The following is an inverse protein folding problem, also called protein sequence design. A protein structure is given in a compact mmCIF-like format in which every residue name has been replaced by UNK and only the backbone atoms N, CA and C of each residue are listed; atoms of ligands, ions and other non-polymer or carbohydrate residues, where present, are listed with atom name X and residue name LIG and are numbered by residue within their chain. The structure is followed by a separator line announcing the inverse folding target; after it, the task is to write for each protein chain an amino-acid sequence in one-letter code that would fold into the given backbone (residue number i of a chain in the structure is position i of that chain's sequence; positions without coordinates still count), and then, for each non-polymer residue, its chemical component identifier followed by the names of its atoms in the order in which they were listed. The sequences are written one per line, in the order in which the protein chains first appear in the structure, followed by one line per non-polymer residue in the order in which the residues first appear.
data_IF_728619116769
#
_entry.id   IF_728619116769
#
_cell.length_a   1.000
_cell.length_b   1.000
_cell.length_c   1.000
_cell.angle_alpha   90.00
_cell.angle_beta   90.00
_cell.angle_gamma   90.00
#
_symmetry.space_group_name_H-M   'P 1'
#
loop_
_entity.id
_entity.type
_entity.pdbx_description
1 polymer ?
#
# COMPACT_ATOMS: atom_id res chain seq x y z
N UNK A 1 -69.45 2.15 -2.65
CA UNK A 1 -68.47 2.50 -2.85
C UNK A 1 -67.97 1.89 -1.86
N UNK A 2 -67.77 0.39 -0.86
CA UNK A 2 -67.48 0.40 0.24
C UNK A 2 -66.26 1.11 1.52
N UNK A 3 -66.78 1.57 2.44
CA UNK A 3 -65.79 2.52 3.62
C UNK A 3 -64.81 1.18 4.10
N UNK A 4 -64.70 -0.15 4.04
CA UNK A 4 -63.71 -0.96 3.96
C UNK A 4 -62.82 -0.80 3.40
N UNK A 5 -63.31 -0.68 1.57
CA UNK A 5 -62.24 -0.43 1.24
C UNK A 5 -61.07 0.69 1.26
N UNK A 6 -61.51 1.64 1.60
CA UNK A 6 -61.05 2.73 2.16
C UNK A 6 -59.83 2.94 3.23
N UNK A 7 -60.47 2.18 3.77
CA UNK A 7 -59.93 2.08 5.28
C UNK A 7 -58.34 1.23 4.84
N UNK A 8 -58.59 -0.37 4.39
CA UNK A 8 -57.47 -1.26 3.67
C UNK A 8 -56.52 0.02 2.61
N UNK A 9 -56.54 1.01 1.96
CA UNK A 9 -55.67 1.51 1.27
C UNK A 9 -54.89 2.22 2.44
N UNK A 10 -55.93 2.94 3.18
CA UNK A 10 -54.74 3.88 4.49
C UNK A 10 -54.01 2.82 4.93
N UNK A 11 -54.68 1.57 5.42
CA UNK A 11 -53.12 1.00 6.16
C UNK A 11 -52.21 0.19 5.52
N UNK A 12 -52.31 -0.12 4.38
CA UNK A 12 -51.21 -0.07 3.08
C UNK A 12 -50.20 0.25 2.81
N UNK A 13 -50.44 2.12 2.73
CA UNK A 13 -49.57 3.44 3.16
C UNK A 13 -48.84 3.80 4.33
N UNK A 14 -49.47 3.29 5.51
CA UNK A 14 -48.53 3.45 6.64
C UNK A 14 -47.59 2.27 6.77
N UNK A 15 -47.58 1.43 6.10
CA UNK A 15 -46.32 0.23 6.40
C UNK A 15 -44.99 0.70 5.59
N UNK A 16 -44.96 1.66 4.51
CA UNK A 16 -44.42 1.93 3.81
C UNK A 16 -43.13 2.74 4.26
N UNK A 17 -43.59 3.61 5.58
CA UNK A 17 -42.96 4.59 6.19
C UNK A 17 -41.76 4.15 7.60
N UNK A 18 -41.91 2.89 7.67
CA UNK A 18 -41.21 2.40 8.86
C UNK A 18 -40.32 0.97 8.27
N UNK A 19 -39.79 1.20 6.83
CA UNK A 19 -38.42 0.83 6.52
C UNK A 19 -37.20 1.65 7.26
N UNK A 20 -36.44 0.89 8.27
CA UNK A 20 -35.08 2.12 8.98
C UNK A 20 -34.76 2.11 7.52
N UNK A 21 -34.53 3.73 7.52
CA UNK A 21 -33.57 3.76 6.35
C UNK A 21 -32.26 3.11 6.24
N UNK A 22 -32.43 2.33 5.22
CA UNK A 22 -31.17 1.18 4.68
C UNK A 22 -29.80 2.34 4.94
N UNK A 23 -28.55 2.23 5.07
CA UNK A 23 -28.04 2.72 5.59
C UNK A 23 -26.92 2.73 4.40
N UNK A 24 -26.51 4.13 3.51
CA UNK A 24 -26.26 4.47 2.27
C UNK A 24 -24.63 3.76 2.21
N UNK A 25 -24.36 3.34 3.06
CA UNK A 25 -22.80 3.53 3.62
C UNK A 25 -22.43 1.40 2.97
N UNK A 26 -21.82 1.00 2.07
CA UNK A 26 -21.85 -0.54 1.96
C UNK A 26 -21.40 -0.89 3.35
N UNK A 27 -21.30 -1.99 3.60
CA UNK A 27 -20.69 -2.28 4.91
C UNK A 27 -19.02 -2.55 4.68
N UNK A 28 -18.24 -2.12 5.51
CA UNK A 28 -17.17 -1.82 5.25
C UNK A 28 -16.18 -3.56 6.57
N UNK A 29 -14.86 -3.83 5.28
CA UNK A 29 -14.46 -5.33 6.24
C UNK A 29 -13.49 -4.49 7.56
N UNK A 30 -13.98 -5.58 8.66
CA UNK A 30 -13.05 -5.44 9.41
C UNK A 30 -11.09 -5.41 9.54
N UNK A 31 -10.70 -4.62 10.16
CA UNK A 31 -9.26 -4.45 10.49
C UNK A 31 -8.57 -5.85 9.91
N UNK A 32 -8.62 -7.16 10.44
CA UNK A 32 -8.46 -8.03 10.04
C UNK A 32 -8.46 -8.76 8.61
N UNK A 33 -9.58 -9.11 8.02
CA UNK A 33 -10.67 -8.81 6.39
C UNK A 33 -9.18 -7.91 5.60
N UNK A 34 -9.22 -6.61 6.04
CA UNK A 34 -8.84 -5.80 4.95
C UNK A 34 -6.95 -6.30 4.98
N UNK A 35 -6.51 -6.72 6.21
CA UNK A 35 -4.84 -6.98 6.35
C UNK A 35 -4.90 -8.17 5.74
N UNK A 36 -5.84 -9.15 5.57
CA UNK A 36 -5.59 -10.79 4.66
C UNK A 36 -5.61 -9.92 3.10
N UNK A 37 -6.26 -9.64 2.55
CA UNK A 37 -6.70 -8.90 1.41
C UNK A 37 -5.38 -8.18 0.70
N UNK A 38 -5.04 -6.92 1.65
CA UNK A 38 -4.02 -6.34 1.51
C UNK A 38 -2.65 -7.52 1.27
N UNK A 39 -2.19 -8.39 1.84
CA UNK A 39 -1.39 -9.14 2.17
C UNK A 39 -0.99 -9.94 0.61
N UNK A 40 -2.74 -10.73 0.93
CA UNK A 40 -3.09 -11.26 -0.62
C UNK A 40 -2.41 -10.24 -2.21
N UNK A 41 -3.37 -9.24 -2.37
CA UNK A 41 -3.04 -8.42 -3.13
C UNK A 41 -1.62 -8.04 -3.35
N UNK A 42 -0.89 -7.76 -2.21
CA UNK A 42 1.09 -7.45 -2.34
C UNK A 42 1.78 -8.80 -3.19
N UNK A 43 1.57 -9.79 -2.53
CA UNK A 43 1.77 -10.94 -3.26
C UNK A 43 1.62 -11.44 -4.52
N UNK A 44 0.46 -11.15 -4.89
CA UNK A 44 -0.03 -11.19 -5.78
C UNK A 44 0.92 -10.22 -7.12
N UNK A 45 0.76 -8.80 -7.03
CA UNK A 45 1.55 -7.57 -7.41
C UNK A 45 2.56 -8.07 -7.56
N UNK A 46 3.53 -8.56 -6.82
CA UNK A 46 5.01 -9.17 -6.50
C UNK A 46 5.10 -10.70 -7.59
N UNK A 47 4.04 -10.99 -7.61
CA UNK A 47 4.20 -12.24 -8.64
C UNK A 47 3.85 -12.00 -10.14
N UNK A 48 3.14 -10.98 -10.48
CA UNK A 48 2.60 -10.69 -11.64
C UNK A 48 3.14 -9.09 -12.67
N UNK A 49 3.27 -7.63 -11.78
CA UNK A 49 3.02 -6.99 -11.82
C UNK A 49 4.84 -6.63 -11.62
N UNK A 50 5.79 -7.12 -10.64
CA UNK A 50 6.95 -6.34 -10.77
C UNK A 50 7.87 -6.98 -11.54
N UNK A 51 7.87 -8.25 -12.12
CA UNK A 51 8.74 -9.30 -12.69
C UNK A 51 8.41 -8.03 -14.06
N UNK A 52 7.42 -8.13 -14.95
CA UNK A 52 7.16 -6.99 -16.02
C UNK A 52 7.71 -5.15 -15.91
N UNK A 53 7.34 -5.22 -15.45
CA UNK A 53 8.24 -3.83 -14.64
C UNK A 53 9.87 -3.45 -14.71
N UNK A 54 10.47 -4.63 -14.10
CA UNK A 54 11.69 -4.50 -13.81
C UNK A 54 12.56 -4.77 -15.16
N UNK A 55 11.39 -5.57 -15.79
CA UNK A 55 12.05 -6.30 -17.19
C UNK A 55 12.12 -5.08 -18.20
N UNK A 56 10.94 -4.44 -18.28
CA UNK A 56 10.32 -2.82 -19.26
C UNK A 56 11.71 -1.97 -18.81
N UNK A 57 11.99 -1.64 -17.87
CA UNK A 57 13.20 -1.08 -17.63
C UNK A 57 14.95 -1.41 -17.58
N UNK A 58 14.64 -2.75 -17.64
CA UNK A 58 16.21 -2.76 -17.82
C UNK A 58 17.49 -2.84 -16.64
N UNK A 59 16.39 -3.67 -15.67
CA UNK A 59 16.83 -3.95 -14.09
C UNK A 59 16.75 -4.93 -13.95
N UNK A 60 17.65 -5.62 -13.15
CA UNK A 60 17.58 -7.28 -12.62
C UNK A 60 17.69 -7.23 -11.13
N UNK A 61 18.12 -6.58 -10.55
CA UNK A 61 17.77 -6.20 -9.02
C UNK A 61 17.27 -4.97 -8.68
N UNK A 62 16.43 -4.98 -7.41
CA UNK A 62 15.50 -3.62 -7.22
C UNK A 62 15.86 -3.70 -5.51
N UNK A 63 16.56 -2.83 -4.74
CA UNK A 63 17.14 -2.65 -3.21
C UNK A 63 16.43 -1.24 -2.76
N UNK A 64 15.61 -1.63 -1.49
CA UNK A 64 14.70 -0.51 -0.70
C UNK A 64 15.72 -0.32 0.27
N UNK A 65 16.25 0.33 0.69
CA UNK A 65 16.37 0.82 1.95
C UNK A 65 15.27 1.61 2.67
N UNK A 66 15.44 1.34 4.01
CA UNK A 66 14.35 2.03 4.95
C UNK A 66 14.73 1.65 6.16
N UNK A 67 14.96 3.38 6.93
CA UNK A 67 15.07 3.13 8.30
C UNK A 67 13.45 3.74 9.41
N UNK A 68 13.50 3.29 10.37
CA UNK A 68 12.48 3.00 11.46
C UNK A 68 12.24 4.88 11.07
N UNK A 69 10.86 5.55 11.77
CA UNK A 69 10.55 6.64 11.23
C UNK A 69 11.44 7.25 9.60
N UNK A 70 11.79 7.01 9.50
CA UNK A 70 12.14 7.87 8.41
C UNK A 70 12.24 6.73 7.05
N UNK A 71 10.75 6.42 6.58
CA UNK A 71 10.32 5.17 5.84
C UNK A 71 10.50 5.80 4.04
N UNK A 72 11.00 4.96 3.31
CA UNK A 72 11.12 4.86 1.79
C UNK A 72 9.17 4.86 1.36
N UNK A 73 8.71 4.94 1.12
CA UNK A 73 7.35 5.41 0.37
C UNK A 73 6.89 4.28 -0.56
N UNK A 74 7.79 3.88 -1.32
CA UNK A 74 7.84 2.84 -2.38
C UNK A 74 8.00 1.28 -1.46
N UNK A 75 8.82 1.80 -0.24
CA UNK A 75 9.06 0.02 0.93
C UNK A 75 7.87 -0.33 1.60
N UNK A 76 7.03 0.86 1.85
CA UNK A 76 6.04 1.10 2.76
C UNK A 76 4.78 0.41 2.38
N UNK A 77 4.46 0.46 0.81
CA UNK A 77 3.70 -0.40 -0.07
C UNK A 77 4.07 -1.89 0.32
N UNK A 78 5.49 -2.24 0.13
CA UNK A 78 6.04 -4.00 0.19
C UNK A 78 5.91 -4.43 1.34
N UNK A 79 5.46 -3.61 2.64
CA UNK A 79 5.28 -4.30 3.97
C UNK A 79 4.06 -5.29 4.07
N UNK A 80 3.96 -6.16 4.62
CA UNK A 80 2.82 -6.72 5.33
C UNK A 80 2.01 -5.85 5.99
N UNK A 81 0.43 -6.58 5.87
CA UNK A 81 -0.44 -5.69 6.60
C UNK A 81 0.16 -5.27 8.04
N UNK A 82 0.66 -6.44 8.71
CA UNK A 82 0.75 -6.76 10.20
C UNK A 82 2.37 -5.83 10.65
N UNK A 83 2.98 -5.04 9.42
CA UNK A 83 3.67 -3.85 9.89
C UNK A 83 3.62 -2.79 9.37
N UNK A 84 3.20 -1.38 10.50
CA UNK A 84 2.80 -0.14 10.88
C UNK A 84 4.23 0.86 10.15
N UNK A 85 5.46 0.12 9.47
CA UNK A 85 6.54 0.55 8.75
C UNK A 85 7.85 0.02 8.78
N UNK A 86 9.10 0.49 8.68
CA UNK A 86 10.18 -0.14 8.83
C UNK A 86 10.71 -0.48 10.22
N UNK A 87 11.37 -1.59 10.47
CA UNK A 87 11.69 -1.69 11.65
C UNK A 87 13.39 -1.62 12.00
N UNK A 88 13.84 -0.78 12.67
CA UNK A 88 15.62 -0.42 12.81
C UNK A 88 15.81 0.01 11.42
N UNK A 89 17.15 -0.80 10.73
CA UNK A 89 17.25 -0.41 9.12
C UNK A 89 16.56 -2.01 8.47
N UNK A 90 15.43 -1.80 7.60
CA UNK A 90 14.93 -2.74 6.54
C UNK A 90 15.59 -2.54 5.03
N UNK A 91 15.90 -3.44 4.77
CA UNK A 91 16.37 -4.00 3.25
C UNK A 91 15.49 -4.59 2.87
N UNK A 92 15.00 -4.39 1.90
CA UNK A 92 14.48 -5.57 0.82
C UNK A 92 15.27 -5.95 -0.63
N UNK A 93 15.52 -6.26 -0.61
CA UNK A 93 16.41 -6.69 -2.44
C UNK A 93 15.12 -7.96 -3.06
N UNK A 94 15.06 -7.32 -4.10
CA UNK A 94 13.97 -8.11 -5.50
C UNK A 94 15.17 -8.45 -6.64
N UNK A 95 15.37 -9.51 -6.55
CA UNK A 95 16.34 -10.28 -8.05
C UNK A 95 15.40 -10.77 -8.86
N UNK A 96 15.16 -10.73 -9.89
CA UNK A 96 15.14 -11.26 -11.27
C UNK A 96 16.21 -12.03 -11.84
N UNK A 97 16.17 -13.72 -11.81
CA UNK A 97 17.03 -13.93 -12.40
C UNK A 97 16.70 -14.40 -14.12
N UNK A 98 15.85 -13.55 -14.38
CA UNK A 98 15.82 -13.31 -16.04
C UNK A 98 14.23 -14.60 -16.11
N UNK A 99 14.37 -15.51 -15.70
CA UNK A 99 13.10 -16.91 -15.65
C UNK A 99 12.79 -17.25 -14.74
N UNK A 100 11.45 -17.74 -14.56
CA UNK A 100 11.00 -17.98 -13.13
C UNK A 100 10.45 -16.83 -12.74
N UNK A 101 10.05 -16.79 -11.03
CA UNK A 101 9.44 -16.13 -9.69
C UNK A 101 10.99 -15.33 -9.50
N UNK A 102 10.58 -14.12 -9.00
CA UNK A 102 11.37 -13.10 -8.46
C UNK A 102 12.06 -13.88 -7.09
N UNK A 103 13.37 -13.63 -6.67
CA UNK A 103 13.41 -13.46 -5.94
C UNK A 103 13.69 -12.41 -4.51
N UNK A 104 12.49 -12.54 -3.39
CA UNK A 104 12.31 -11.12 -2.87
C UNK A 104 13.14 -12.00 -1.16
N UNK A 105 14.05 -10.82 -1.05
CA UNK A 105 14.70 -11.35 0.56
C UNK A 105 14.23 -10.21 1.54
N UNK A 106 14.85 -10.40 2.22
CA UNK A 106 14.59 -9.18 3.75
C UNK A 106 16.20 -9.78 4.08
N UNK A 107 16.59 -8.60 3.98
CA UNK A 107 18.20 -8.52 4.72
C UNK A 107 17.49 -7.50 5.88
N UNK A 108 16.65 -8.01 6.80
CA UNK A 108 15.95 -7.20 8.33
C UNK A 108 16.34 -7.86 9.58
N UNK A 109 16.25 -7.36 10.69
CA UNK A 109 16.30 -8.18 11.89
C UNK A 109 15.20 -9.36 11.72
N UNK A 110 13.92 -8.50 11.42
CA UNK A 110 12.83 -9.74 11.97
C UNK A 110 12.54 -9.88 10.33
N UNK A 111 12.00 -11.07 10.18
CA UNK A 111 11.44 -11.84 9.41
C UNK A 111 9.78 -10.78 8.47
N UNK A 112 9.99 -10.53 7.47
CA UNK A 112 8.77 -9.80 6.89
C UNK A 112 7.93 -10.19 6.09
N UNK A 113 7.06 -10.65 6.67
CA UNK A 113 5.81 -11.54 6.41
C UNK A 113 5.93 -12.95 5.64
N UNK A 114 5.58 -13.42 5.03
CA UNK A 114 5.71 -14.71 3.97
C UNK A 114 6.14 -13.98 2.43
N UNK A 115 6.44 -12.79 2.22
CA UNK A 115 6.57 -12.52 1.04
C UNK A 115 7.72 -12.28 0.77
N UNK A 116 8.76 -11.79 2.25
CA UNK A 116 10.08 -11.39 2.26
C UNK A 116 10.97 -12.54 2.85
N UNK A 117 11.73 -13.38 1.93
CA UNK A 117 12.16 -14.41 2.86
C UNK A 117 13.46 -13.65 3.63
N UNK A 118 13.52 -14.26 5.00
CA UNK A 118 14.64 -13.68 5.86
C UNK A 118 15.90 -13.95 5.36
N UNK A 119 16.77 -13.24 4.77
CA UNK A 119 18.02 -13.18 4.15
C UNK A 119 19.50 -12.40 5.12
N UNK A 120 19.12 -12.54 6.52
CA UNK A 120 20.20 -12.20 7.25
C UNK A 120 19.67 -12.62 8.55
N UNK A 121 20.70 -13.46 9.09
CA UNK A 121 20.53 -13.73 11.01
C UNK A 121 21.91 -12.74 11.26
N UNK A 122 21.24 -11.87 12.21
CA UNK A 122 22.52 -10.81 13.17
C UNK A 122 23.17 -11.86 13.99
N UNK A 123 22.93 -12.87 14.69
CA UNK A 123 23.05 -13.77 15.53
C UNK A 123 25.21 -14.49 14.82
N UNK A 124 24.61 -15.21 13.40
CA UNK A 124 25.34 -15.35 12.76
C UNK A 124 26.61 -14.64 12.04
N UNK A 125 26.15 -13.25 11.75
CA UNK A 125 26.55 -12.31 11.09
C UNK A 125 26.06 -11.01 11.45
N UNK A 126 26.83 -10.44 12.47
CA UNK A 126 26.67 -8.99 12.81
C UNK A 126 26.63 -8.01 12.16
N UNK A 127 27.23 -8.00 10.77
CA UNK A 127 27.12 -6.58 9.82
C UNK A 127 26.01 -7.29 8.58
N UNK A 128 24.68 -6.05 8.76
CA UNK A 128 23.69 -6.35 7.70
C UNK A 128 23.99 -5.54 6.44
N UNK A 129 25.39 -5.08 6.59
CA UNK A 129 25.31 -4.75 5.36
C UNK A 129 26.60 -5.24 4.61
N UNK A 130 27.17 -5.86 5.57
CA UNK A 130 28.00 -7.18 4.96
C UNK A 130 27.35 -8.26 4.16
N UNK A 131 26.11 -8.72 4.77
CA UNK A 131 25.45 -9.61 4.10
C UNK A 131 24.88 -9.16 2.99
N UNK A 132 24.32 -7.78 3.19
CA UNK A 132 23.60 -7.21 1.55
C UNK A 132 24.80 -7.45 0.36
N UNK A 133 25.91 -7.32 0.47
CA UNK A 133 27.30 -7.13 -0.43
C UNK A 133 27.28 -9.01 -0.78
N UNK A 134 26.85 -9.55 -0.13
CA UNK A 134 27.44 -10.77 -0.12
C UNK A 134 25.68 -10.86 -1.04
N UNK A 135 24.84 -11.04 -0.58
CA UNK A 135 23.31 -11.10 -1.51
C UNK A 135 23.81 -10.71 -2.93
N UNK A 136 24.00 -9.68 -2.82
CA UNK A 136 23.90 -8.99 -4.32
C UNK A 136 25.80 -9.94 -5.30
N UNK A 137 26.68 -10.01 -4.35
CA UNK A 137 27.63 -10.90 -4.87
C UNK A 137 27.12 -12.40 -5.46
N UNK A 138 26.70 -12.88 -4.53
CA UNK A 138 26.10 -14.25 -5.28
C UNK A 138 24.95 -14.07 -6.33
N UNK A 139 24.77 -12.85 -6.34
CA UNK A 139 23.40 -12.79 -8.03
C UNK A 139 23.90 -12.27 -8.80
N UNK A 140 24.90 -11.76 -8.94
CA UNK A 140 25.91 -10.47 -9.65
C UNK A 140 25.40 -9.83 -10.58
N UNK A 141 24.48 -9.04 -10.37
CA UNK A 141 23.41 -8.15 -11.01
C UNK A 141 24.11 -6.84 -12.22
N UNK A 142 23.65 -6.80 -13.04
CA UNK A 142 23.83 -6.53 -14.62
C UNK A 142 23.29 -4.47 -14.00
N UNK A 143 21.91 -4.66 -13.15
CA UNK A 143 21.75 -3.20 -13.31
C UNK A 143 20.75 -3.24 -11.69
N UNK A 144 21.26 -2.06 -10.75
CA UNK A 144 20.39 -2.40 -9.36
C UNK A 144 19.76 -1.23 -9.40
N UNK A 145 18.54 -1.41 -9.01
CA UNK A 145 17.79 0.14 -9.11
C UNK A 145 17.96 -0.01 -7.95
N UNK A 146 17.63 1.65 -7.62
CA UNK A 146 17.63 2.62 -6.19
C UNK A 146 16.93 3.25 -6.03
N UNK A 147 15.92 3.84 -5.28
CA UNK A 147 14.58 4.99 -4.90
C UNK A 147 15.86 5.93 -4.74
N UNK A 148 16.00 6.86 -6.09
CA UNK A 148 16.41 7.94 -6.32
C UNK A 148 15.33 8.87 -7.34
N UNK A 149 14.83 9.65 -7.02
CA UNK A 149 14.54 10.27 -8.29
C UNK A 149 14.46 11.93 -8.04
N UNK A 150 13.97 12.57 -9.49
CA UNK A 150 14.12 14.01 -9.27
C UNK A 150 12.63 14.35 -9.55
N UNK A 151 12.33 13.72 -9.90
CA UNK A 151 10.49 14.06 -10.82
C UNK A 151 9.59 13.58 -9.57
N UNK A 152 9.86 13.05 -9.18
CA UNK A 152 8.76 12.11 -8.55
C UNK A 152 8.72 11.46 -6.85
N UNK A 153 8.37 12.51 -5.94
CA UNK A 153 8.92 12.48 -4.70
C UNK A 153 8.99 11.17 -3.77
N UNK A 154 7.99 10.28 -4.40
CA UNK A 154 7.82 9.30 -4.09
C UNK A 154 8.40 8.13 -3.96
N UNK A 155 9.49 8.08 -5.27
CA UNK A 155 10.47 7.42 -6.30
C UNK A 155 12.14 8.12 -5.24
N UNK A 156 11.86 8.91 -4.62
CA UNK A 156 12.85 9.65 -4.35
C UNK A 156 13.42 8.84 -2.21
N UNK A 157 12.89 7.57 -1.65
CA UNK A 157 12.73 7.56 -0.31
C UNK A 157 14.02 7.22 0.01
N UNK A 158 14.75 6.53 -0.59
CA UNK A 158 16.15 6.39 -0.68
C UNK A 158 17.30 7.98 0.28
N UNK A 159 16.94 7.58 1.89
CA UNK A 159 17.95 8.68 2.12
C UNK A 159 19.63 9.07 1.61
N UNK A 160 19.94 10.29 1.96
CA UNK A 160 21.47 10.50 1.67
C UNK A 160 22.18 9.77 2.71
N UNK A 161 22.65 9.65 3.51
CA UNK A 161 22.74 8.56 3.98
C UNK A 161 23.23 6.77 3.83
N UNK A 162 22.27 6.74 3.61
CA UNK A 162 22.06 5.12 3.13
C UNK A 162 22.74 5.21 1.98
N UNK A 163 22.17 6.10 0.99
CA UNK A 163 23.16 6.36 -0.59
C UNK A 163 24.48 5.91 -0.01
N UNK A 164 25.20 6.89 0.47
CA UNK A 164 26.32 7.19 0.70
C UNK A 164 26.83 5.71 1.87
N UNK A 165 26.12 4.96 2.41
CA UNK A 165 26.47 3.98 3.11
C UNK A 165 26.52 2.42 1.73
N UNK A 166 25.38 2.93 0.89
CA UNK A 166 25.99 1.96 -0.34
C UNK A 166 26.74 1.88 -1.26
N UNK A 167 27.37 2.88 -1.56
CA UNK A 167 28.67 3.26 -1.43
C UNK A 167 30.17 3.13 -1.43
N UNK A 168 29.98 3.18 0.30
CA UNK A 168 30.78 2.52 0.81
C UNK A 168 31.21 1.35 1.16
N UNK A 169 30.20 0.64 0.97
CA UNK A 169 30.38 -0.73 1.38
C UNK A 169 30.28 -2.05 0.25
N UNK A 170 29.78 -1.15 -1.00
CA UNK A 170 29.91 -1.92 -2.45
C UNK A 170 30.96 -1.80 -2.82
N UNK A 171 31.35 -3.53 -3.11
CA UNK A 171 32.55 -3.34 -4.45
C UNK A 171 32.53 -2.13 -5.41
N UNK A 172 33.52 -1.32 -6.07
CA UNK A 172 33.13 -0.54 -7.14
C UNK A 172 32.49 -1.20 -7.70
N UNK A 173 32.40 -2.65 -8.79
CA UNK A 173 31.59 -2.90 -9.98
C UNK A 173 30.21 -3.01 -9.57
N UNK A 174 30.25 -2.92 -8.44
CA UNK A 174 28.13 -2.93 -8.45
C UNK A 174 27.93 -1.15 -7.54
N UNK A 175 28.91 -0.10 -7.14
CA UNK A 175 28.62 0.42 -7.14
C UNK A 175 28.35 1.49 -8.51
N UNK A 176 29.06 1.18 -9.99
CA UNK A 176 29.12 1.52 -10.77
C UNK A 176 27.87 1.02 -11.57
N UNK A 177 26.77 0.14 -11.27
CA UNK A 177 25.84 -0.53 -11.72
C UNK A 177 24.67 -0.40 -10.87
N UNK A 178 24.72 0.79 -9.63
CA UNK A 178 23.40 1.59 -9.30
C UNK A 178 22.97 2.47 -10.05
N UNK A 179 21.58 2.19 -10.41
CA UNK A 179 20.92 3.34 -11.48
C UNK A 179 19.55 3.69 -10.44
N UNK A 180 19.39 5.18 -10.59
CA UNK A 180 18.23 5.51 -10.56
C UNK A 180 17.05 5.26 -11.24
N UNK A 181 15.58 5.17 -11.09
CA UNK A 181 14.77 4.31 -12.09
C UNK A 181 13.87 4.70 -11.56
N UNK A 182 12.91 6.09 -11.77
CA UNK A 182 11.59 6.37 -11.03
C UNK A 182 10.79 5.97 -11.88
N UNK A 183 10.71 5.58 -12.94
CA UNK A 183 9.84 4.60 -13.91
C UNK A 183 9.34 3.38 -12.97
N UNK A 184 10.10 2.85 -12.32
CA UNK A 184 10.07 1.61 -11.49
C UNK A 184 9.10 1.62 -10.99
N UNK A 185 9.27 2.71 -9.57
CA UNK A 185 8.83 3.23 -8.08
C UNK A 185 7.58 3.94 -9.08
N UNK A 186 7.29 4.66 -10.25
CA UNK A 186 5.84 4.61 -10.72
C UNK A 186 5.19 3.79 -11.11
N UNK A 187 5.49 2.82 -12.07
CA UNK A 187 5.12 1.59 -12.50
C UNK A 187 4.55 1.06 -11.42
N UNK A 188 5.13 0.73 -10.51
CA UNK A 188 4.32 -0.09 -8.88
C UNK A 188 3.54 0.10 -8.66
N UNK A 189 3.87 2.00 -8.08
CA UNK A 189 2.58 2.98 -7.88
C UNK A 189 1.07 2.83 -8.23
N UNK A 190 1.41 3.19 -9.60
CA UNK A 190 0.33 2.90 -10.78
C UNK A 190 -0.37 1.64 -11.31
N UNK A 191 0.54 0.59 -11.34
CA UNK A 191 -0.44 -0.34 -12.13
C UNK A 191 -0.86 -1.07 -10.87
N UNK A 192 -2.52 -1.34 -11.42
CA UNK A 192 -3.15 -2.30 -10.66
C UNK A 192 -3.83 -3.96 -11.20
N UNK A 193 -3.60 -4.86 -10.62
CA UNK A 193 -4.41 -5.91 -10.45
C UNK A 193 -6.01 -6.19 -10.58
N UNK A 194 -6.38 -6.89 -11.66
CA UNK A 194 -7.54 -7.00 -11.50
C UNK A 194 -8.37 -7.13 -10.11
N UNK A 195 -7.81 -7.67 -9.28
CA UNK A 195 -8.76 -8.45 -8.29
C UNK A 195 -8.73 -7.01 -7.35
N UNK A 196 -7.89 -5.76 -7.25
CA UNK A 196 -7.85 -4.57 -6.76
C UNK A 196 -9.16 -3.53 -7.41
N UNK A 197 -9.50 -3.50 -9.30
CA UNK A 197 -10.25 -3.47 -9.50
C UNK A 197 -11.37 -3.47 -8.96
N UNK A 198 -11.97 -4.97 -8.79
CA UNK A 198 -13.32 -5.10 -8.27
C UNK A 198 -12.93 -4.36 -6.93
N UNK A 199 -12.46 -4.28 -5.79
CA UNK A 199 -12.54 -3.69 -4.70
C UNK A 199 -12.83 -2.16 -4.70
N UNK A 200 -12.28 -1.60 -5.69
CA UNK A 200 -12.35 -0.06 -6.43
C UNK A 200 -13.45 0.62 -6.17
N UNK A 201 -14.33 -0.47 -6.92
CA UNK A 201 -16.46 0.15 -7.08
C UNK A 201 -16.53 0.43 -5.41
N UNK A 202 -16.19 -0.67 -4.82
CA UNK A 202 -17.09 -0.82 -3.00
C UNK A 202 -16.36 0.08 -2.36
N UNK A 203 -15.04 0.75 -2.48
CA UNK A 203 -14.16 1.86 -1.56
C UNK A 203 -15.05 2.88 -2.15
N UNK A 204 -15.45 3.15 -3.82
CA UNK A 204 -15.79 4.67 -4.24
C UNK A 204 -17.04 4.76 -3.50
N UNK A 205 -17.78 3.83 -3.81
CA UNK A 205 -19.34 3.74 -2.83
C UNK A 205 -19.43 4.09 -1.47
N UNK A 206 -18.09 3.64 -0.57
CA UNK A 206 -18.64 3.85 0.67
C UNK A 206 -17.71 5.10 0.89
N UNK A 207 -16.72 5.75 -0.25
CA UNK A 207 -16.00 6.96 0.24
C UNK A 207 -17.43 8.26 -0.21
N UNK A 208 -18.41 7.95 -1.44
CA UNK A 208 -19.59 8.92 -1.84
C UNK A 208 -20.49 8.26 -0.97
N UNK A 209 -20.69 7.83 0.05
CA UNK A 209 -21.66 7.24 1.15
C UNK A 209 -21.47 7.94 2.19
N UNK A 210 -19.89 8.44 2.72
CA UNK A 210 -19.47 9.45 3.50
C UNK A 210 -19.52 10.45 3.43
N UNK A 211 -19.16 10.96 2.23
CA UNK A 211 -19.84 12.28 1.81
C UNK A 211 -20.90 12.65 1.82
N UNK A 212 -21.67 11.81 1.15
CA UNK A 212 -23.54 12.18 1.29
C UNK A 212 -24.10 12.05 2.42
N UNK A 213 -23.15 11.46 3.68
CA UNK A 213 -23.84 11.44 4.80
C UNK A 213 -23.41 12.75 5.80
N UNK A 214 -21.91 12.95 5.24
CA UNK A 214 -21.07 14.35 5.97
C UNK A 214 -22.17 15.54 5.63
N UNK A 215 -22.47 15.44 4.54
CA UNK A 215 -23.53 16.85 4.17
C UNK A 215 -25.14 16.85 4.26
N UNK A 216 -25.39 15.38 4.78
CA UNK A 216 -26.93 15.40 5.06
C UNK A 216 -27.56 16.54 6.05
N UNK A 217 -28.74 16.53 6.29
CA UNK A 217 -29.47 17.00 7.68
C UNK A 217 -28.90 16.48 9.17
N UNK A 218 -28.34 15.32 8.94
CA UNK A 218 -28.49 14.49 10.14
C UNK A 218 -27.03 15.16 10.78
N UNK A 219 -25.93 15.76 10.27
CA UNK A 219 -24.48 16.34 10.19
C UNK A 219 -24.75 17.93 10.08
N UNK A 220 -25.36 18.57 9.22
CA UNK A 220 -25.76 19.67 8.86
C UNK A 220 -27.00 20.33 9.48
N UNK A 221 -26.60 20.95 11.16
CA UNK A 221 -27.99 21.02 11.36
C UNK A 221 -27.97 23.12 11.75
N UNK A 222 -29.27 24.07 11.28
CA UNK A 222 -28.72 24.94 11.35
C UNK A 222 -28.62 25.69 13.10
N UNK A 223 -27.20 26.72 13.10
CA UNK A 223 -26.75 27.25 14.28
C UNK A 223 -26.10 26.15 14.89
N UNK A 224 -25.38 25.04 14.39
CA UNK A 224 -24.72 24.26 15.14
C UNK A 224 -23.67 24.30 14.23
N UNK A 225 -22.43 24.27 15.29
CA UNK A 225 -21.11 24.33 14.78
C UNK A 225 -20.53 22.16 14.04
N UNK A 226 -21.56 22.62 12.82
CA UNK A 226 -20.72 21.40 12.30
C UNK A 226 -19.21 20.58 12.07
N UNK A 227 -18.59 21.61 12.63
CA UNK A 227 -16.99 21.08 13.07
C UNK A 227 -16.45 20.01 13.69
N UNK A 228 -17.45 19.34 14.90
CA UNK A 228 -16.72 18.41 15.86
C UNK A 228 -17.52 17.15 15.33
N UNK A 229 -18.61 16.83 14.73
CA UNK A 229 -19.38 15.97 13.88
C UNK A 229 -18.64 15.80 12.83
N UNK A 230 -18.29 16.07 12.33
CA UNK A 230 -18.17 15.69 10.26
C UNK A 230 -17.02 15.00 10.91
N UNK A 231 -16.02 15.59 12.30
CA UNK A 231 -14.74 15.15 12.41
C UNK A 231 -14.50 13.64 13.51
N UNK A 232 -15.64 13.47 13.75
CA UNK A 232 -15.95 12.04 14.53
C UNK A 232 -16.56 10.95 13.52
N UNK A 233 -17.05 11.14 12.65
CA UNK A 233 -17.84 10.29 11.90
C UNK A 233 -16.73 9.52 10.55
N UNK A 234 -16.10 11.13 10.03
CA UNK A 234 -15.06 11.13 9.14
C UNK A 234 -13.70 10.48 9.46
N UNK A 235 -13.31 10.64 10.90
CA UNK A 235 -12.21 10.26 11.20
C UNK A 235 -12.43 8.69 11.63
N UNK A 236 -13.05 8.40 12.58
CA UNK A 236 -13.07 6.40 12.38
C UNK A 236 -13.61 6.37 10.92
N UNK A 237 -13.73 6.47 10.27
CA UNK A 237 -14.00 5.67 8.49
C UNK A 237 -12.75 5.94 7.76
N UNK A 238 -12.00 7.20 7.54
CA UNK A 238 -11.05 7.45 7.25
C UNK A 238 -10.20 7.00 7.73
N UNK A 239 -10.05 6.56 9.21
CA UNK A 239 -8.60 5.83 9.72
C UNK A 239 -8.85 4.48 9.29
N UNK A 240 -10.32 3.90 8.77
CA UNK A 240 -10.58 2.63 8.55
C UNK A 240 -10.27 2.24 7.09
N UNK A 241 -10.08 3.35 6.19
CA UNK A 241 -9.90 3.54 5.10
C UNK A 241 -9.06 3.78 5.10
N UNK A 242 -8.25 4.77 5.06
CA UNK A 242 -6.55 5.35 5.27
C UNK A 242 -5.93 4.01 5.45
N UNK A 243 -6.17 2.77 6.25
CA UNK A 243 -4.75 1.83 6.15
C UNK A 243 -5.56 1.03 4.79
N UNK A 244 -6.54 1.04 4.18
CA UNK A 244 -6.95 0.42 2.51
C UNK A 244 -6.45 1.46 1.53
N UNK A 245 -6.79 3.01 1.92
CA UNK A 245 -5.93 3.88 0.92
C UNK A 245 -4.50 4.22 0.96
N UNK A 246 -3.46 3.52 1.92
CA UNK A 246 -2.03 3.81 1.64
C UNK A 246 -1.16 2.96 0.94
N UNK A 247 -2.04 1.79 0.51
CA UNK A 247 -1.57 0.87 -0.73
C UNK A 247 -2.63 1.70 -2.08
N UNK A 248 -3.28 2.40 -2.20
CA UNK A 248 -3.99 2.94 -2.97
C UNK A 248 -4.32 4.55 -3.32
N UNK A 249 -3.67 5.15 -2.33
CA UNK A 249 -3.03 6.73 -2.52
C UNK A 249 -2.04 6.90 -2.52
N UNK A 250 -1.30 6.21 -3.19
CA UNK A 250 0.06 6.66 -4.06
C UNK A 250 -0.60 7.24 -5.48
N UNK A 251 -1.92 6.86 -5.40
CA UNK A 251 -2.40 6.96 -7.29
C UNK A 251 -3.46 8.22 -7.17
N UNK A 252 -3.74 9.10 -5.70
CA UNK A 252 -4.92 9.93 -5.85
C UNK A 252 -4.08 11.19 -6.01
N UNK A 253 -2.58 11.37 -6.49
CA UNK A 253 -2.00 12.79 -6.02
C UNK A 253 -1.39 13.24 -7.72
N UNK A 254 -1.92 12.71 -8.81
CA UNK A 254 -1.27 13.29 -9.72
C UNK A 254 -2.62 13.78 -10.52
N UNK A 255 -2.22 14.86 -10.56
CA UNK A 255 -3.12 16.31 -11.57
C UNK A 255 -3.31 15.46 -12.82
#
# INVERSE_FOLDING_TARGET
MNKFLLLLFFFQTAWISLLPGQSTIPPILSVQEQGELEDAWLKRRIETVLPDLMRRVGVDMWILVSREYNEDPILETMLPSTWMGARRTTILVIYDPGEGPLETLACARYGVGDIFQKAWDKEEQPDQWARLVELIEERDPSQIAINRGVNFGLADGLSAFHLERLRLTLPSKYVDRLVSVESLGIGWLETRIPEEMVMYRHIMQVAHGIIAEAFSEKVIKPNSRARSRIYQTTSSVVVRLGLMTFSLNASAIIP
#
